data_IF_977087627173
#
_entry.id   IF_977087627173
#
_cell.length_a   1.000
_cell.length_b   1.000
_cell.length_c   1.000
_cell.angle_alpha   90.00
_cell.angle_beta   90.00
_cell.angle_gamma   90.00
#
_symmetry.space_group_name_H-M   'P 1'
#
loop_
_entity.id
_entity.type
_entity.pdbx_description
1 polymer ?
#
# COMPACT_ATOMS: atom_id res chain seq x y z
N UNK A 1 -10.34 -6.00 1.05
CA UNK A 1 -9.82 -6.33 1.77
C UNK A 1 -8.69 -6.10 2.19
N UNK A 2 -8.11 -4.75 1.37
CA UNK A 2 -6.94 -4.45 1.73
C UNK A 2 -6.52 -2.89 2.54
N UNK A 3 -7.66 -2.10 2.99
CA UNK A 3 -7.87 -1.39 3.59
C UNK A 3 -7.64 -1.46 4.53
N UNK A 4 -7.93 -2.77 5.45
CA UNK A 4 -7.58 -2.93 7.24
C UNK A 4 -6.06 -3.39 7.06
N UNK A 5 -5.47 -4.18 5.63
CA UNK A 5 -4.06 -4.91 6.04
C UNK A 5 -3.41 -3.60 5.74
N UNK A 6 -3.80 -2.34 5.69
CA UNK A 6 -2.48 -1.43 4.76
C UNK A 6 -3.08 -0.26 6.39
N UNK A 7 -3.62 -0.40 6.93
CA UNK A 7 -3.59 0.15 8.02
C UNK A 7 -2.55 -0.51 9.11
N UNK A 8 -3.02 -2.07 8.97
CA UNK A 8 -1.91 -2.69 9.81
C UNK A 8 -0.21 -2.80 9.63
N UNK A 9 -0.31 -2.74 8.40
CA UNK A 9 1.22 -2.40 7.71
C UNK A 9 2.08 -1.20 8.15
N UNK A 10 1.25 -0.34 7.79
CA UNK A 10 1.51 1.59 8.44
C UNK A 10 1.59 0.71 10.03
N UNK A 11 0.71 0.54 10.86
CA UNK A 11 1.17 0.28 12.33
C UNK A 11 2.14 -0.63 12.24
N UNK A 12 2.39 -1.83 11.88
CA UNK A 12 3.91 -2.23 12.06
C UNK A 12 5.07 -1.50 11.59
N UNK A 13 5.16 -0.45 10.57
CA UNK A 13 6.14 0.39 10.66
C UNK A 13 6.55 1.07 11.39
N UNK A 14 5.15 2.25 11.46
CA UNK A 14 5.52 2.88 13.10
C UNK A 14 6.11 2.31 14.02
N UNK A 15 5.44 1.21 14.63
CA UNK A 15 5.47 1.20 16.43
C UNK A 15 6.35 -0.23 16.04
N UNK A 16 6.61 -0.93 15.77
CA UNK A 16 7.46 -2.17 15.64
C UNK A 16 8.64 -2.38 14.73
N UNK A 17 9.13 -1.18 13.70
CA UNK A 17 10.59 -0.91 13.46
C UNK A 17 11.17 -2.76 13.22
N UNK A 18 10.09 -3.05 12.03
CA UNK A 18 10.38 -3.72 11.36
C UNK A 18 12.29 -3.71 10.95
N UNK A 19 13.02 -5.47 11.01
CA UNK A 19 14.14 -5.54 11.04
C UNK A 19 14.56 -5.31 9.17
N UNK A 20 13.75 -5.37 8.64
CA UNK A 20 13.70 -5.21 6.92
C UNK A 20 12.03 -5.01 6.50
N UNK A 21 12.21 -3.12 6.60
CA UNK A 21 10.97 -3.03 5.87
C UNK A 21 10.34 -3.41 4.56
N UNK A 22 11.72 -3.33 3.64
CA UNK A 22 11.50 -3.31 1.98
C UNK A 22 11.10 -5.11 1.52
N UNK A 23 11.52 -6.20 2.55
CA UNK A 23 11.22 -7.61 2.01
C UNK A 23 9.77 -7.60 2.86
N UNK A 24 8.82 -7.04 4.18
CA UNK A 24 8.06 -7.01 4.37
C UNK A 24 6.96 -6.33 3.66
N UNK A 25 7.22 -4.74 2.89
CA UNK A 25 6.23 -5.03 1.33
C UNK A 25 6.30 -5.79 0.61
N UNK A 26 7.73 -6.62 -0.25
CA UNK A 26 7.37 -7.23 -1.22
C UNK A 26 7.19 -8.70 -0.85
N UNK A 27 6.72 -8.66 0.32
CA UNK A 27 5.79 -10.01 0.57
C UNK A 27 4.47 -9.87 0.90
N UNK A 28 4.08 -8.68 1.01
CA UNK A 28 2.59 -7.72 1.32
C UNK A 28 2.14 -7.32 0.16
N UNK A 29 2.19 -6.35 -0.53
CA UNK A 29 2.27 -5.63 -1.75
C UNK A 29 0.97 -5.75 -2.26
N UNK A 30 0.92 -7.21 -2.82
CA UNK A 30 -0.22 -7.94 -3.79
C UNK A 30 -1.20 -8.05 -2.93
N UNK A 31 -1.40 -8.45 -1.63
CA UNK A 31 -2.24 -8.52 -0.68
C UNK A 31 -3.02 -7.40 -0.27
N UNK A 32 -1.80 -6.40 0.03
CA UNK A 32 -2.16 -4.56 0.10
C UNK A 32 -2.87 -3.83 -0.78
N UNK A 33 -2.24 -4.16 -2.14
CA UNK A 33 -2.95 -3.65 -3.51
C UNK A 33 -4.02 -4.11 -4.02
N UNK A 34 -4.62 -5.36 -3.69
CA UNK A 34 -5.31 -6.21 -4.29
C UNK A 34 -6.78 -5.29 -4.37
N UNK A 35 -7.19 -4.69 -3.70
CA UNK A 35 -8.31 -3.51 -3.69
C UNK A 35 -8.06 -2.21 -4.52
N UNK A 36 -6.54 -1.59 -4.80
CA UNK A 36 -6.04 -0.67 -5.72
C UNK A 36 -6.14 -0.92 -6.92
N UNK A 37 -6.45 -1.62 -7.47
CA UNK A 37 -6.80 -1.85 -9.26
C UNK A 37 -7.95 -1.27 -8.98
N UNK A 38 -9.29 -1.62 -8.50
CA UNK A 38 -10.29 -1.17 -8.72
C UNK A 38 -10.72 0.18 -8.33
N UNK A 39 -9.85 0.40 -7.07
CA UNK A 39 -9.69 2.47 -6.84
C UNK A 39 -9.57 3.09 -8.01
N UNK A 40 -8.24 2.12 -8.74
CA UNK A 40 -7.71 3.25 -9.43
C UNK A 40 -8.56 3.10 -11.04
N UNK A 41 -9.02 2.73 -11.43
CA UNK A 41 -9.60 2.17 -12.49
C UNK A 41 -11.52 3.21 -12.13
N UNK A 42 -12.12 3.07 -10.80
CA UNK A 42 -13.42 3.34 -10.77
C UNK A 42 -12.78 5.08 -10.05
N UNK A 43 -12.31 5.47 -9.25
CA UNK A 43 -11.84 6.64 -9.17
C UNK A 43 -11.13 8.06 -9.60
N UNK A 44 -9.96 7.13 -9.72
CA UNK A 44 -9.06 7.82 -10.87
C UNK A 44 -8.85 8.23 -11.90
N UNK A 45 -10.06 6.71 -12.89
CA UNK A 45 -10.05 6.72 -14.02
C UNK A 45 -8.67 6.35 -15.34
N UNK A 46 -8.23 6.01 -14.30
CA UNK A 46 -6.80 4.87 -14.87
C UNK A 46 -7.40 4.10 -16.06
N UNK A 47 -7.38 3.83 -17.07
CA UNK A 47 -7.43 3.03 -17.79
C UNK A 47 -6.57 1.37 -17.77
N UNK A 48 -6.60 0.50 -17.57
CA UNK A 48 -5.91 -0.68 -17.32
C UNK A 48 -4.77 -0.21 -16.55
N UNK A 49 -4.47 -0.05 -15.65
CA UNK A 49 -3.35 0.12 -14.40
C UNK A 49 -2.56 -0.62 -14.49
N UNK A 50 -1.05 -0.98 -14.67
CA UNK A 50 -0.35 -1.71 -14.71
C UNK A 50 0.34 -2.31 -13.11
N UNK A 51 0.39 -3.19 -13.08
CA UNK A 51 0.93 -3.94 -11.29
C UNK A 51 2.03 -3.02 -11.08
N UNK A 52 2.93 -1.99 -11.35
CA UNK A 52 3.92 -1.10 -11.20
C UNK A 52 3.24 0.17 -10.82
N UNK A 53 1.99 0.54 -11.60
CA UNK A 53 1.31 1.51 -10.76
C UNK A 53 0.69 1.41 -10.36
N UNK A 54 0.32 -0.13 -9.62
CA UNK A 54 -0.35 0.14 -8.72
C UNK A 54 0.43 -0.26 -7.36
N UNK A 55 1.18 -0.61 -7.62
CA UNK A 55 2.44 -0.44 -6.26
C UNK A 55 2.85 0.51 -6.09
N UNK A 56 3.39 1.13 -6.97
CA UNK A 56 3.93 2.73 -6.84
C UNK A 56 2.71 3.83 -5.94
N UNK A 57 1.27 3.51 -6.42
CA UNK A 57 0.34 3.79 -5.59
C UNK A 57 0.21 3.99 -4.29
N UNK A 58 0.02 2.12 -4.27
CA UNK A 58 0.25 1.53 -2.88
C UNK A 58 0.91 2.47 -1.58
N UNK A 59 2.56 2.31 -2.18
CA UNK A 59 3.34 2.88 -1.82
C UNK A 59 3.86 4.17 -1.00
N UNK A 60 2.93 4.79 -2.30
CA UNK A 60 2.64 6.42 -1.94
C UNK A 60 1.55 6.62 -0.89
N UNK A 61 0.15 6.06 -0.98
CA UNK A 61 -0.64 5.89 0.32
C UNK A 61 0.14 5.40 1.73
N UNK A 62 0.76 5.13 1.39
CA UNK A 62 1.88 4.54 3.07
C UNK A 62 2.38 5.57 3.30
N UNK A 63 2.77 5.70 2.38
CA UNK A 63 4.33 7.40 2.65
C UNK A 63 3.58 8.56 3.01
N UNK A 64 1.98 8.64 2.71
CA UNK A 64 1.50 9.70 3.13
C UNK A 64 0.71 9.18 4.70
N UNK A 65 0.38 8.08 5.11
CA UNK A 65 -0.35 7.54 6.04
C UNK A 65 0.64 7.66 7.46
N UNK A 66 2.37 7.61 6.85
CA UNK A 66 3.39 7.42 7.68
C UNK A 66 3.28 8.48 8.17
N UNK A 67 3.29 9.91 6.76
CA UNK A 67 3.29 10.94 7.28
C UNK A 67 2.35 12.21 8.40
N UNK A 68 1.40 11.27 8.52
CA UNK A 68 0.37 11.46 8.75
C UNK A 68 0.47 10.80 10.65
N UNK A 69 1.11 9.47 10.56
CA UNK A 69 0.88 9.12 11.99
C UNK A 69 2.58 9.10 12.67
N UNK A 70 3.58 9.84 11.35
CA UNK A 70 4.96 9.43 12.08
C UNK A 70 5.26 10.49 13.50
#
# INVERSE_FOLDING_TARGET
TGFQLHHLFVTILVHCHPVDPHVLWEESRANLCDDLHHHLIHHLHIENPTEEQIFDYGLHLITEDLRRNG
#
